data_IF_601275151247
#
_entry.id   IF_601275151247
#
_cell.length_a   1.000
_cell.length_b   1.000
_cell.length_c   1.000
_cell.angle_alpha   90.00
_cell.angle_beta   90.00
_cell.angle_gamma   90.00
#
_symmetry.space_group_name_H-M   'P 1'
#
loop_
_entity.id
_entity.type
_entity.pdbx_description
1 polymer ?
#
# COMPACT_ATOMS: atom_id res chain seq x y z
N UNK A 1 9.73 -63.03 -9.76
CA UNK A 1 9.76 -63.24 -11.57
C UNK A 1 10.33 -62.40 -12.07
N UNK A 2 11.47 -61.93 -12.56
CA UNK A 2 12.53 -62.41 -13.17
C UNK A 2 11.80 -61.38 -14.63
N UNK A 3 12.61 -60.56 -15.36
CA UNK A 3 14.07 -60.86 -15.90
C UNK A 3 14.03 -59.27 -16.67
N UNK A 4 15.34 -58.74 -16.16
CA UNK A 4 16.76 -58.72 -16.49
C UNK A 4 16.86 -58.51 -18.08
N UNK A 5 17.88 -57.19 -18.41
CA UNK A 5 19.45 -56.84 -18.82
C UNK A 5 19.13 -57.17 -20.32
N UNK A 6 19.71 -56.46 -21.34
CA UNK A 6 20.86 -56.85 -22.15
C UNK A 6 21.29 -55.66 -22.83
N UNK A 7 22.48 -54.62 -22.76
CA UNK A 7 23.62 -55.39 -23.11
C UNK A 7 24.10 -55.32 -24.09
N UNK A 8 25.11 -54.43 -25.25
CA UNK A 8 25.93 -54.42 -25.89
C UNK A 8 26.24 -53.77 -27.03
N UNK A 9 27.38 -52.92 -27.11
CA UNK A 9 28.62 -52.69 -27.82
C UNK A 9 28.82 -52.80 -29.10
N UNK A 10 29.59 -51.90 -29.34
CA UNK A 10 30.50 -52.10 -30.39
C UNK A 10 30.33 -50.92 -31.34
N UNK A 11 31.43 -50.11 -32.33
CA UNK A 11 32.62 -49.98 -32.86
C UNK A 11 33.29 -48.54 -33.01
N UNK A 12 34.02 -48.60 -32.63
CA UNK A 12 35.27 -47.46 -33.00
C UNK A 12 35.46 -47.53 -34.84
N UNK A 13 35.19 -46.49 -35.32
CA UNK A 13 35.80 -46.05 -36.69
C UNK A 13 36.54 -44.72 -36.65
N UNK A 14 37.89 -44.24 -36.64
CA UNK A 14 38.64 -43.58 -36.69
C UNK A 14 38.89 -42.78 -38.20
N UNK A 15 38.62 -41.74 -38.17
CA UNK A 15 38.82 -40.79 -39.94
C UNK A 15 39.58 -40.10 -39.18
N UNK A 16 40.89 -39.36 -40.04
CA UNK A 16 41.26 -38.04 -39.87
C UNK A 16 40.99 -37.41 -41.03
N UNK A 17 40.70 -35.88 -40.28
CA UNK A 17 40.14 -34.93 -41.55
C UNK A 17 40.62 -33.44 -41.07
N UNK A 18 41.50 -33.08 -41.55
CA UNK A 18 42.08 -31.70 -41.45
C UNK A 18 41.08 -30.51 -40.90
N UNK A 19 41.26 -29.98 -40.29
CA UNK A 19 40.33 -28.76 -39.45
C UNK A 19 41.14 -27.73 -39.95
N UNK A 20 40.43 -26.73 -40.86
CA UNK A 20 40.79 -25.02 -41.12
C UNK A 20 40.05 -24.95 -40.19
N UNK A 21 40.84 -23.87 -39.59
CA UNK A 21 40.37 -23.13 -38.71
C UNK A 21 39.61 -21.52 -39.01
N UNK A 22 38.26 -21.67 -39.27
CA UNK A 22 37.92 -20.81 -39.82
C UNK A 22 37.68 -20.04 -38.02
N UNK A 23 37.89 -19.07 -38.09
CA UNK A 23 37.55 -17.49 -36.98
C UNK A 23 36.46 -17.32 -36.93
N UNK A 24 35.17 -17.71 -36.58
CA UNK A 24 33.95 -17.37 -36.13
C UNK A 24 34.20 -15.94 -34.98
N UNK A 25 34.33 -14.93 -35.61
CA UNK A 25 34.09 -14.03 -34.28
C UNK A 25 32.97 -13.97 -34.13
N UNK A 26 32.52 -14.15 -32.72
CA UNK A 26 31.12 -14.52 -32.48
C UNK A 26 31.02 -13.13 -31.35
N UNK A 27 30.26 -11.75 -32.39
CA UNK A 27 29.74 -11.10 -31.44
C UNK A 27 28.61 -11.16 -30.90
N UNK A 28 29.40 -11.15 -29.57
CA UNK A 28 28.45 -11.26 -27.84
C UNK A 28 28.15 -9.44 -27.95
N UNK A 29 27.12 -9.88 -29.00
CA UNK A 29 25.81 -8.94 -28.48
C UNK A 29 25.63 -8.58 -27.42
N UNK A 30 25.71 -7.62 -26.24
CA UNK A 30 25.73 -7.58 -25.22
C UNK A 30 24.29 -6.82 -25.11
N UNK A 31 23.23 -7.90 -25.06
CA UNK A 31 22.09 -7.33 -24.76
C UNK A 31 22.00 -6.45 -23.22
N UNK A 32 21.74 -5.42 -23.67
CA UNK A 32 21.35 -4.34 -22.53
C UNK A 32 19.94 -4.88 -21.97
N UNK A 33 20.56 -5.11 -20.59
CA UNK A 33 19.67 -5.60 -19.80
C UNK A 33 18.53 -4.40 -19.38
N UNK A 34 17.61 -4.57 -20.42
CA UNK A 34 16.53 -3.41 -20.36
C UNK A 34 15.84 -3.65 -18.60
N UNK A 35 16.40 -2.60 -18.24
CA UNK A 35 16.16 -2.73 -16.26
C UNK A 35 14.52 -2.83 -16.33
N UNK A 36 14.10 -3.83 -15.78
CA UNK A 36 12.96 -4.34 -15.37
C UNK A 36 12.01 -3.65 -14.75
N UNK A 37 10.70 -3.03 -15.69
CA UNK A 37 10.24 -2.24 -15.19
C UNK A 37 9.68 -2.90 -13.74
N UNK A 38 10.02 -2.42 -12.92
CA UNK A 38 8.92 -1.80 -11.65
C UNK A 38 7.74 -2.22 -11.87
N UNK A 39 7.11 -3.96 -11.03
CA UNK A 39 5.47 -3.95 -11.33
C UNK A 39 4.82 -3.05 -10.33
N UNK A 40 5.19 -1.96 -9.25
CA UNK A 40 4.83 -0.89 -8.76
C UNK A 40 5.40 0.52 -8.92
N UNK A 41 4.70 1.13 -8.80
CA UNK A 41 4.65 2.63 -8.48
C UNK A 41 4.76 3.03 -7.35
N UNK A 42 5.61 3.92 -7.20
CA UNK A 42 6.13 4.08 -5.66
C UNK A 42 4.94 5.72 -5.49
N UNK A 43 4.10 5.74 -4.77
CA UNK A 43 3.64 6.93 -3.89
C UNK A 43 3.86 7.77 -2.45
N UNK A 44 3.38 8.99 -2.75
CA UNK A 44 3.73 9.64 -1.00
C UNK A 44 2.67 9.50 -0.78
N UNK A 45 2.63 9.17 0.67
CA UNK A 45 1.18 9.61 1.82
C UNK A 45 1.45 11.01 2.04
N UNK A 46 0.83 11.88 1.99
CA UNK A 46 0.54 12.97 2.79
C UNK A 46 1.03 13.45 4.18
N UNK A 47 0.52 12.01 5.06
CA UNK A 47 0.85 11.90 6.12
C UNK A 47 2.50 12.09 6.69
N UNK A 48 3.61 11.75 5.51
CA UNK A 48 4.68 11.79 5.76
C UNK A 48 5.27 13.29 5.60
N UNK A 49 4.71 14.37 5.26
CA UNK A 49 4.86 15.84 5.62
C UNK A 49 4.40 16.31 6.22
N UNK A 50 3.43 15.66 7.62
CA UNK A 50 2.29 16.57 8.42
C UNK A 50 3.02 17.60 9.04
N UNK A 51 4.10 17.43 9.73
CA UNK A 51 4.59 18.36 9.94
C UNK A 51 4.92 19.84 9.21
N UNK A 52 5.28 19.86 7.52
CA UNK A 52 5.35 20.84 6.58
C UNK A 52 3.70 21.40 6.84
N UNK A 53 2.69 20.41 6.83
CA UNK A 53 1.57 20.70 6.41
C UNK A 53 0.78 21.81 7.63
N UNK A 54 1.19 21.34 8.90
CA UNK A 54 0.57 21.55 10.43
C UNK A 54 1.33 22.98 10.54
N UNK A 55 2.30 23.28 10.14
CA UNK A 55 3.76 24.21 10.37
C UNK A 55 3.00 25.37 8.96
N UNK A 56 2.41 24.63 8.21
CA UNK A 56 1.61 25.64 7.14
C UNK A 56 2.77 26.06 6.15
N UNK A 57 4.52 25.45 6.22
CA UNK A 57 5.37 25.18 5.46
C UNK A 57 4.46 24.96 3.87
N UNK A 58 3.94 24.31 3.78
CA UNK A 58 3.28 23.60 2.58
C UNK A 58 2.11 23.90 2.89
N UNK A 59 0.65 24.09 2.06
CA UNK A 59 -0.99 23.34 2.35
C UNK A 59 -1.09 22.11 1.37
N UNK A 60 -2.50 21.72 1.47
CA UNK A 60 -2.93 20.45 0.63
C UNK A 60 -2.98 20.96 -0.49
N UNK A 61 -2.93 21.81 -1.17
CA UNK A 61 -2.51 22.35 -2.37
C UNK A 61 -1.17 22.04 -3.03
N UNK A 62 -0.39 22.66 -1.99
CA UNK A 62 1.04 22.22 -2.69
C UNK A 62 1.52 20.59 -2.70
N UNK A 63 1.12 20.39 -2.25
CA UNK A 63 1.55 18.75 -1.85
C UNK A 63 2.34 17.90 -3.13
N UNK A 64 1.05 18.01 -4.08
CA UNK A 64 1.45 17.46 -5.46
C UNK A 64 2.81 17.88 -6.14
N UNK A 65 2.85 19.45 -6.21
CA UNK A 65 3.96 19.49 -7.03
C UNK A 65 5.26 19.65 -5.86
N UNK A 66 5.03 19.92 -4.53
CA UNK A 66 6.23 19.40 -3.58
C UNK A 66 6.42 18.38 -3.75
N UNK A 67 5.53 17.09 -4.23
CA UNK A 67 5.86 15.75 -4.04
C UNK A 67 6.79 15.41 -5.14
N UNK A 68 6.57 15.85 -6.43
CA UNK A 68 7.57 15.82 -7.51
C UNK A 68 8.98 16.41 -7.44
N UNK A 69 8.77 17.72 -7.15
CA UNK A 69 9.93 18.96 -6.81
C UNK A 69 11.18 17.93 -6.22
N UNK A 70 10.76 17.78 -4.76
CA UNK A 70 11.66 17.32 -3.88
C UNK A 70 11.96 16.06 -3.59
N UNK A 71 11.01 15.00 -3.86
CA UNK A 71 11.54 13.62 -4.00
C UNK A 71 11.11 13.13 -5.28
N UNK A 72 11.22 13.63 -6.45
CA UNK A 72 10.44 12.90 -7.75
C UNK A 72 10.14 11.65 -7.73
N UNK A 73 9.09 11.60 -7.40
CA UNK A 73 7.78 11.22 -7.03
C UNK A 73 6.68 11.50 -7.56
N UNK A 74 5.73 11.00 -8.61
CA UNK A 74 4.60 10.96 -9.06
C UNK A 74 3.57 10.57 -9.29
N UNK A 75 2.65 10.68 -7.77
CA UNK A 75 1.70 9.55 -7.56
C UNK A 75 1.37 10.31 -5.61
N UNK A 76 0.36 10.70 -5.43
CA UNK A 76 0.18 10.69 -3.95
C UNK A 76 -0.91 10.30 -3.53
N UNK A 77 -1.35 10.47 -2.17
CA UNK A 77 -1.96 9.68 -1.39
C UNK A 77 -2.31 10.65 -0.44
N UNK A 78 -3.58 11.53 -0.43
CA UNK A 78 -3.80 12.60 0.37
C UNK A 78 -4.58 12.30 1.83
N UNK A 79 -4.61 12.70 2.66
CA UNK A 79 -5.27 12.71 4.14
C UNK A 79 -6.45 13.55 4.35
N UNK A 80 -7.84 13.14 4.79
CA UNK A 80 -8.63 13.98 5.06
C UNK A 80 -8.63 15.09 5.87
N UNK A 81 -8.27 14.72 6.61
CA UNK A 81 -7.32 16.30 7.80
C UNK A 81 -7.15 17.32 7.24
N UNK A 82 -5.92 17.01 5.95
CA UNK A 82 -5.16 18.49 5.56
C UNK A 82 -6.39 19.17 4.84
N UNK A 83 -7.53 18.63 4.11
CA UNK A 83 -8.42 19.59 3.25
C UNK A 83 -9.21 20.28 4.27
N UNK A 84 -9.24 20.57 5.57
CA UNK A 84 -9.88 21.40 6.42
C UNK A 84 -11.12 21.80 5.93
N UNK A 85 -12.34 20.82 5.93
CA UNK A 85 -13.56 21.01 5.68
C UNK A 85 -14.57 21.21 4.42
N UNK A 86 -12.81 21.04 3.38
CA UNK A 86 -13.31 21.44 1.55
C UNK A 86 -13.56 19.93 0.89
N UNK A 87 -13.46 19.07 1.72
CA UNK A 87 -14.09 17.79 0.34
C UNK A 87 -14.75 17.98 0.16
N UNK A 88 -16.36 19.06 0.31
CA UNK A 88 -17.34 19.27 -0.61
C UNK A 88 -17.33 20.92 -1.12
N UNK A 89 -16.38 21.46 -1.46
CA UNK A 89 -16.09 22.84 -2.13
C UNK A 89 -15.48 21.90 -2.98
N UNK A 90 -16.20 22.22 -4.43
CA UNK A 90 -16.25 22.64 -6.24
C UNK A 90 -15.11 22.89 -6.77
N UNK A 91 -14.97 24.05 -6.06
CA UNK A 91 -13.87 25.26 -6.57
C UNK A 91 -12.12 24.43 -5.71
N UNK A 92 -12.79 24.02 -4.34
CA UNK A 92 -11.13 23.94 -3.73
C UNK A 92 -10.70 22.06 -4.51
N UNK A 93 -11.86 21.75 -4.89
CA UNK A 93 -11.88 20.45 -5.36
C UNK A 93 -10.40 20.46 -7.30
N UNK A 94 -11.54 21.66 -7.51
CA UNK A 94 -10.88 21.80 -9.08
C UNK A 94 -9.48 22.26 -9.44
N UNK A 95 -9.01 23.49 -8.20
CA UNK A 95 -7.92 24.04 -7.91
C UNK A 95 -6.63 22.71 -7.91
N UNK A 96 -7.22 21.60 -6.10
CA UNK A 96 -6.13 20.76 -6.32
C UNK A 96 -5.87 19.49 -7.58
N UNK A 97 -6.60 19.43 -8.26
CA UNK A 97 -6.85 18.77 -9.54
C UNK A 97 -5.92 19.52 -10.57
N UNK A 98 -6.36 20.77 -10.44
CA UNK A 98 -5.67 21.43 -11.60
C UNK A 98 -4.18 21.01 -11.12
N UNK A 99 -3.56 21.54 -9.84
CA UNK A 99 -2.21 21.65 -9.66
C UNK A 99 -1.59 20.42 -9.86
N UNK A 100 -2.08 19.25 -9.66
CA UNK A 100 -2.20 18.19 -9.60
C UNK A 100 -1.87 17.48 -11.18
N UNK A 101 -2.59 18.26 -11.97
CA UNK A 101 -2.75 17.60 -13.79
C UNK A 101 -1.70 18.15 -13.89
N UNK A 102 -0.95 19.62 -13.71
CA UNK A 102 -0.11 20.63 -14.20
C UNK A 102 0.98 20.07 -13.45
N UNK A 103 1.22 19.21 -12.19
CA UNK A 103 2.47 18.87 -12.01
C UNK A 103 2.83 17.76 -12.75
N UNK A 104 1.93 17.24 -13.46
CA UNK A 104 2.01 15.56 -13.97
C UNK A 104 1.42 14.94 -12.74
N UNK A 105 1.20 14.84 -11.86
CA UNK A 105 0.97 14.31 -10.47
C UNK A 105 0.06 12.93 -10.42
N UNK A 106 -0.14 11.81 -10.30
CA UNK A 106 -1.47 11.15 -9.79
C UNK A 106 -2.09 10.92 -9.08
N UNK A 107 -3.10 11.44 -8.77
CA UNK A 107 -3.86 11.28 -7.76
C UNK A 107 -4.51 9.66 -7.20
N UNK A 108 -4.18 8.98 -6.11
CA UNK A 108 -3.75 7.59 -6.02
C UNK A 108 -5.16 7.37 -5.23
N UNK A 109 -5.13 7.14 -3.67
CA UNK A 109 -6.52 7.81 -3.18
C UNK A 109 -6.19 8.57 -2.13
N UNK A 110 -7.53 8.57 -1.15
CA UNK A 110 -7.65 9.82 -0.23
C UNK A 110 -7.55 8.46 1.22
N UNK A 111 -7.09 9.14 2.55
CA UNK A 111 -6.79 8.21 3.43
C UNK A 111 -8.03 8.94 4.51
N UNK A 112 -8.96 7.85 5.19
CA UNK A 112 -10.36 9.21 5.55
C UNK A 112 -9.83 8.69 7.42
N UNK A 113 -9.56 9.34 7.75
CA UNK A 113 -9.39 9.33 9.18
C UNK A 113 -10.89 10.08 10.14
N UNK A 114 -11.92 9.77 10.22
CA UNK A 114 -13.13 9.87 10.59
C UNK A 114 -13.14 9.00 12.01
N UNK A 115 -13.00 9.99 13.53
CA UNK A 115 -12.87 9.17 14.90
C UNK A 115 -14.57 9.23 15.41
N UNK A 116 -14.62 8.96 16.63
CA UNK A 116 -16.04 8.97 17.05
C UNK A 116 -17.10 8.10 16.39
N UNK A 117 -18.37 8.28 16.54
CA UNK A 117 -19.41 8.28 15.80
C UNK A 117 -19.39 8.28 14.84
N UNK A 118 -18.96 9.60 13.93
CA UNK A 118 -19.19 9.66 12.67
C UNK A 118 -18.70 9.07 11.77
N UNK A 119 -17.25 8.37 12.05
CA UNK A 119 -16.62 6.88 11.57
C UNK A 119 -16.66 5.83 11.97
N UNK A 120 -17.37 5.44 12.74
CA UNK A 120 -17.70 4.17 13.27
C UNK A 120 -18.29 2.87 13.18
N UNK A 121 -17.47 2.40 11.64
CA UNK A 121 -17.97 1.17 10.74
C UNK A 121 -18.35 0.46 11.59
N UNK A 122 -17.68 0.25 12.54
CA UNK A 122 -17.77 -1.29 13.52
C UNK A 122 -18.66 -1.10 14.64
N UNK A 123 -19.29 -0.14 14.58
CA UNK A 123 -20.16 -0.04 15.73
C UNK A 123 -21.17 -0.78 16.29
N UNK A 124 -21.54 -1.66 16.86
CA UNK A 124 -22.19 -2.15 18.01
C UNK A 124 -23.88 -2.18 17.57
N UNK A 125 -23.99 -0.35 17.49
CA UNK A 125 -25.63 -0.31 16.68
C UNK A 125 -25.80 0.07 15.47
N UNK A 126 -26.63 -0.47 14.65
CA UNK A 126 -26.49 -0.88 13.46
C UNK A 126 -26.76 1.21 12.81
N UNK A 127 -27.63 1.25 13.69
CA UNK A 127 -27.83 2.66 12.80
C UNK A 127 -26.63 3.46 13.00
N UNK A 128 -25.91 3.46 14.07
CA UNK A 128 -24.44 4.20 13.98
C UNK A 128 -23.33 3.76 12.86
N UNK A 129 -23.41 2.62 12.58
CA UNK A 129 -22.38 1.97 11.77
C UNK A 129 -22.45 2.27 10.56
N UNK A 130 -24.08 2.36 10.18
CA UNK A 130 -25.12 2.81 8.39
C UNK A 130 -24.49 4.33 8.51
N UNK A 131 -24.95 5.32 9.74
CA UNK A 131 -24.68 6.91 9.52
C UNK A 131 -23.03 7.11 8.92
N UNK A 132 -22.37 5.97 9.95
CA UNK A 132 -21.12 6.21 9.51
C UNK A 132 -20.57 6.28 8.16
N UNK A 133 -21.47 5.06 7.43
CA UNK A 133 -20.87 4.53 6.19
C UNK A 133 -21.36 5.81 5.33
N UNK A 134 -22.36 6.52 5.59
CA UNK A 134 -23.03 7.50 4.73
C UNK A 134 -22.22 8.88 5.40
N UNK A 135 -21.69 9.04 5.87
CA UNK A 135 -20.38 10.25 6.22
C UNK A 135 -19.59 10.02 5.25
N UNK A 136 -19.11 8.67 5.31
CA UNK A 136 -18.03 8.89 3.94
C UNK A 136 -17.97 9.05 2.60
N UNK A 137 -19.65 9.03 2.28
CA UNK A 137 -20.38 8.98 0.70
C UNK A 137 -19.41 10.38 0.03
N UNK A 138 -19.00 11.69 0.66
CA UNK A 138 -18.27 12.76 0.51
C UNK A 138 -16.84 12.68 0.12
N UNK A 139 -16.00 11.63 0.66
CA UNK A 139 -14.60 11.53 0.14
C UNK A 139 -14.78 10.40 -0.96
N UNK A 140 -16.00 9.51 -1.15
CA UNK A 140 -15.87 8.96 -2.27
C UNK A 140 -16.02 9.64 -3.73
N UNK A 141 -16.93 11.21 -3.67
CA UNK A 141 -17.59 11.88 -4.12
C UNK A 141 -15.90 12.69 -4.71
N UNK A 142 -14.96 12.97 -3.61
CA UNK A 142 -14.15 13.83 -3.90
C UNK A 142 -13.22 13.02 -4.34
N UNK A 143 -12.96 11.75 -4.07
CA UNK A 143 -11.77 10.75 -4.22
C UNK A 143 -12.21 10.62 -6.04
N UNK A 144 -13.52 10.45 -6.13
CA UNK A 144 -13.47 10.36 -7.90
C UNK A 144 -13.61 11.47 -8.82
N UNK A 145 -14.05 12.76 -8.20
CA UNK A 145 -13.63 13.71 -8.88
C UNK A 145 -12.17 14.11 -8.94
N UNK A 146 -11.34 14.10 -8.38
CA UNK A 146 -9.38 14.07 -7.86
C UNK A 146 -9.36 12.89 -8.82
N UNK A 147 -10.17 11.89 -9.56
CA UNK A 147 -9.10 10.68 -10.34
C UNK A 147 -8.83 9.61 -9.25
N UNK A 148 -8.79 9.84 -7.91
CA UNK A 148 -8.40 8.61 -7.29
C UNK A 148 -9.47 7.31 -7.43
N UNK A 149 -8.25 5.89 -7.51
CA UNK A 149 -9.31 4.43 -7.51
C UNK A 149 -9.67 3.96 -6.14
N UNK A 150 -9.27 4.81 -4.85
CA UNK A 150 -10.19 4.20 -3.96
C UNK A 150 -10.25 5.18 -2.96
N UNK A 151 -10.70 5.13 -1.27
CA UNK A 151 -10.68 6.00 -0.16
C UNK A 151 -10.28 4.82 1.06
N UNK A 152 -8.87 4.97 1.45
CA UNK A 152 -8.90 4.16 2.73
C UNK A 152 -9.62 4.68 4.13
N UNK A 153 -10.14 3.55 4.73
CA UNK A 153 -11.00 3.57 6.03
C UNK A 153 -9.74 2.96 7.09
N UNK A 154 -10.54 3.39 8.02
CA UNK A 154 -10.12 2.50 9.24
C UNK A 154 -11.16 1.53 10.26
N UNK A 155 -10.80 0.76 10.72
CA UNK A 155 -11.75 -0.15 11.55
C UNK A 155 -12.24 0.20 12.54
N UNK A 156 -13.12 0.88 13.32
CA UNK A 156 -13.07 1.83 14.60
C UNK A 156 -14.49 1.95 14.68
N UNK A 157 -14.73 2.10 16.28
CA UNK A 157 -16.28 1.87 16.83
C UNK A 157 -16.25 0.90 17.22
N UNK A 158 -15.75 -0.25 17.21
CA UNK A 158 -16.70 -1.23 18.11
C UNK A 158 -16.26 -1.72 19.51
N UNK A 159 -15.96 -0.67 20.45
CA UNK A 159 -16.11 -0.26 21.71
C UNK A 159 -15.29 -1.79 22.65
N UNK A 160 -16.03 -2.16 23.47
CA UNK A 160 -15.70 -3.62 23.68
C UNK A 160 -16.31 -4.83 23.04
N UNK A 161 -16.68 -4.62 22.41
CA UNK A 161 -17.40 -6.02 21.17
C UNK A 161 -15.96 -7.43 21.20
N UNK A 162 -16.55 -8.55 21.09
CA UNK A 162 -15.44 -9.64 21.25
C UNK A 162 -15.38 -9.51 19.32
N UNK A 163 -13.77 -9.95 19.37
CA UNK A 163 -13.53 -10.34 18.36
C UNK A 163 -14.34 -10.88 17.35
N UNK A 164 -15.04 -11.52 17.33
CA UNK A 164 -16.42 -12.31 16.21
C UNK A 164 -17.36 -11.32 16.13
N UNK A 165 -18.24 -10.64 17.28
CA UNK A 165 -18.97 -9.35 16.84
C UNK A 165 -18.92 -8.16 16.25
N UNK A 166 -17.27 -7.84 16.62
CA UNK A 166 -16.89 -6.46 15.60
C UNK A 166 -16.25 -6.79 14.68
N UNK A 167 -16.25 -8.09 13.81
CA UNK A 167 -15.82 -8.67 12.83
C UNK A 167 -17.21 -8.34 12.10
N UNK A 168 -18.11 -8.94 13.10
CA UNK A 168 -19.83 -9.10 12.14
C UNK A 168 -20.20 -7.18 12.06
N UNK A 169 -20.16 -6.88 12.80
CA UNK A 169 -20.45 -5.26 12.64
C UNK A 169 -19.93 -4.51 11.78
N UNK A 170 -18.23 -4.57 12.05
CA UNK A 170 -17.10 -3.95 10.56
C UNK A 170 -17.44 -4.40 9.41
N UNK A 171 -18.08 -5.72 8.90
CA UNK A 171 -18.07 -6.38 7.70
C UNK A 171 -19.61 -5.76 7.12
N UNK A 172 -20.29 -5.47 7.51
CA UNK A 172 -21.95 -5.07 7.75
C UNK A 172 -21.74 -3.49 7.59
N UNK A 173 -21.32 -2.97 8.11
CA UNK A 173 -20.98 -1.17 8.08
C UNK A 173 -19.88 -0.80 7.35
N UNK A 174 -18.94 -1.64 6.46
CA UNK A 174 -18.19 -1.75 5.38
C UNK A 174 -19.17 -2.10 3.86
N UNK A 175 -19.75 -3.07 4.17
CA UNK A 175 -20.71 -3.32 3.02
C UNK A 175 -21.47 -2.39 2.67
N UNK A 176 -22.54 -1.39 3.72
CA UNK A 176 -22.84 -0.30 3.20
C UNK A 176 -21.97 0.71 2.29
N UNK A 177 -20.63 1.14 2.56
CA UNK A 177 -20.38 1.84 2.49
C UNK A 177 -19.43 1.23 0.39
N UNK A 178 -19.18 0.20 1.07
CA UNK A 178 -18.68 -0.52 -0.30
C UNK A 178 -19.92 -0.43 -1.72
N UNK A 179 -21.09 -0.46 -1.25
CA UNK A 179 -22.29 -0.63 -2.32
C UNK A 179 -21.87 0.43 -2.60
N UNK A 180 -21.35 2.15 -1.96
CA UNK A 180 -21.70 3.44 -2.47
C UNK A 180 -20.50 3.40 -3.37
N UNK A 181 -19.43 2.71 -2.59
CA UNK A 181 -18.42 2.96 -3.69
C UNK A 181 -17.92 2.59 -4.99
N UNK A 182 -18.72 1.17 -5.22
CA UNK A 182 -18.65 0.49 -6.20
C UNK A 182 -19.56 1.36 -7.54
N UNK A 183 -20.93 1.44 -7.06
CA UNK A 183 -21.48 2.48 -7.64
C UNK A 183 -20.53 3.59 -8.16
N UNK A 184 -20.05 4.36 -7.56
CA UNK A 184 -19.00 5.58 -8.09
C UNK A 184 -17.84 4.91 -8.89
N UNK A 185 -17.56 3.14 -8.77
CA UNK A 185 -16.22 3.14 -9.19
C UNK A 185 -14.96 3.55 -8.45
N UNK A 186 -15.03 3.73 -7.02
CA UNK A 186 -14.13 3.44 -6.35
C UNK A 186 -14.01 2.88 -5.24
N UNK A 187 -12.87 2.11 -5.32
CA UNK A 187 -12.25 1.03 -4.41
C UNK A 187 -13.05 1.68 -2.55
N UNK A 188 -13.21 0.46 -1.88
CA UNK A 188 -13.10 0.96 -0.56
C UNK A 188 -12.12 0.34 0.18
N UNK A 189 -10.74 0.65 0.71
CA UNK A 189 -9.45 -0.35 0.81
C UNK A 189 -9.75 0.27 2.63
N UNK A 190 -9.55 -0.86 3.36
CA UNK A 190 -9.21 -0.88 4.36
C UNK A 190 -7.25 -0.94 5.38
N UNK A 191 -7.26 -0.14 5.58
CA UNK A 191 -5.83 -0.14 6.32
C UNK A 191 -5.72 -1.00 7.69
N UNK A 192 -4.44 -1.64 7.73
CA UNK A 192 -4.10 -2.25 9.66
C UNK A 192 -3.59 -1.14 10.31
N UNK A 193 -4.59 -0.96 11.24
CA UNK A 193 -4.45 0.64 11.72
C UNK A 193 -4.66 0.37 13.67
N UNK A 194 -4.31 -0.39 14.20
CA UNK A 194 -4.68 -0.70 15.48
C UNK A 194 -5.64 -1.72 16.09
N UNK A 195 -5.45 -2.22 17.31
CA UNK A 195 -6.44 -3.18 17.42
C UNK A 195 -6.87 -4.31 16.64
N UNK A 196 -8.41 -4.81 16.22
CA UNK A 196 -8.28 -6.24 15.67
C UNK A 196 -8.19 -5.80 14.27
N UNK A 197 -7.93 -4.57 13.83
CA UNK A 197 -7.54 -4.57 11.68
C UNK A 197 -6.23 -5.03 12.07
N UNK A 198 -4.97 -4.76 12.76
CA UNK A 198 -3.98 -4.64 12.90
C UNK A 198 -3.55 -6.66 13.14
N UNK A 199 -4.64 -7.04 13.24
CA UNK A 199 -4.42 -8.98 13.14
C UNK A 199 -5.24 -9.09 11.64
N UNK A 200 -4.01 -9.31 11.06
CA UNK A 200 -4.04 -9.44 9.37
C UNK A 200 -5.04 -10.86 9.42
N UNK A 201 -5.12 -11.92 9.47
CA UNK A 201 -6.19 -12.81 9.54
C UNK A 201 -7.67 -12.34 9.96
N UNK A 202 -7.70 -11.22 10.95
CA UNK A 202 -9.23 -11.12 11.16
C UNK A 202 -9.80 -9.91 10.19
N UNK A 203 -8.71 -8.73 9.72
CA UNK A 203 -9.21 -7.54 8.67
C UNK A 203 -9.44 -8.63 7.06
N UNK A 204 -8.65 -9.60 6.76
CA UNK A 204 -8.86 -10.71 5.56
C UNK A 204 -9.76 -11.55 5.81
N UNK A 205 -9.91 -11.78 7.22
CA UNK A 205 -12.04 -12.42 7.25
C UNK A 205 -12.87 -11.18 7.02
N UNK A 206 -12.45 -9.99 7.44
CA UNK A 206 -13.81 -8.99 7.18
C UNK A 206 -13.87 -8.78 5.43
N UNK A 207 -13.08 -8.39 5.14
CA UNK A 207 -13.10 -8.59 3.34
C UNK A 207 -13.70 -9.12 2.68
N UNK A 208 -13.08 -10.57 2.86
CA UNK A 208 -13.54 -12.19 2.55
C UNK A 208 -15.40 -12.00 3.07
N UNK A 209 -16.01 -12.10 3.91
CA UNK A 209 -16.93 -11.64 4.39
C UNK A 209 -18.35 -10.55 3.65
N UNK A 210 -17.46 -9.29 3.38
CA UNK A 210 -17.94 -8.50 2.76
C UNK A 210 -17.91 -9.09 1.26
N UNK A 211 -17.06 -9.19 0.36
CA UNK A 211 -16.89 -10.31 -0.71
C UNK A 211 -17.51 -9.65 -2.21
N UNK A 212 -16.92 -8.02 -1.85
CA UNK A 212 -17.38 -7.61 -3.07
C UNK A 212 -16.13 -7.10 -4.12
N UNK A 213 -15.81 -7.18 -5.39
CA UNK A 213 -14.44 -6.46 -5.79
C UNK A 213 -14.08 -5.04 -5.56
N UNK A 214 -14.71 -4.22 -5.36
CA UNK A 214 -14.53 -3.06 -5.02
C UNK A 214 -14.00 -2.73 -3.48
N UNK A 215 -13.99 -3.88 -2.50
CA UNK A 215 -13.43 -3.77 -1.26
C UNK A 215 -11.88 -4.67 -1.41
N UNK A 216 -11.32 -4.08 -0.39
CA UNK A 216 -9.95 -4.41 -0.45
C UNK A 216 -9.20 -4.20 0.97
N UNK A 217 -7.43 -4.42 0.79
CA UNK A 217 -7.36 -3.59 1.55
C UNK A 217 -5.85 -2.75 1.75
N UNK A 218 -5.44 -2.16 2.37
CA UNK A 218 -4.33 -0.81 2.32
C UNK A 218 -3.19 -1.90 2.70
N UNK A 219 -2.48 -2.74 3.24
CA UNK A 219 -1.26 -3.21 4.00
C UNK A 219 -0.60 -2.33 4.19
N UNK A 220 -0.43 -1.74 5.73
CA UNK A 220 0.46 -0.89 6.11
C UNK A 220 1.64 -1.61 6.52
N UNK A 221 3.27 -2.11 6.71
CA UNK A 221 4.27 -2.23 6.75
C UNK A 221 4.19 -2.32 8.68
N UNK A 222 4.08 -0.62 9.27
CA UNK A 222 4.25 -0.76 10.54
C UNK A 222 2.82 -0.65 11.45
N UNK A 223 1.90 -1.14 11.24
CA UNK A 223 0.70 -0.88 12.16
C UNK A 223 -0.05 -1.90 12.65
N UNK A 224 1.24 -2.68 13.29
CA UNK A 224 0.63 -4.25 13.67
C UNK A 224 0.28 -4.38 14.92
N UNK A 225 -0.13 -3.40 16.13
CA UNK A 225 -0.46 -3.13 16.97
C UNK A 225 -1.57 -3.19 17.25
N UNK A 226 -1.70 -4.42 18.09
CA UNK A 226 -3.09 -5.22 18.42
C UNK A 226 -3.55 -5.05 19.48
N UNK A 227 -2.95 -4.51 20.59
CA UNK A 227 -3.66 -3.82 21.48
C UNK A 227 -2.95 -2.33 21.46
N UNK A 228 -3.74 -1.66 22.14
CA UNK A 228 -3.30 -0.16 22.45
C UNK A 228 -2.35 0.28 23.73
N UNK A 229 -2.92 -0.43 24.56
CA UNK A 229 -2.36 -0.43 25.73
C UNK A 229 -1.22 -0.96 26.41
N UNK A 230 -1.19 -2.62 25.86
CA UNK A 230 -0.39 -3.55 26.44
C UNK A 230 0.92 -3.85 25.41
N UNK A 231 0.89 -3.41 24.34
CA UNK A 231 2.03 -3.42 23.64
C UNK A 231 2.42 -4.64 22.47
N UNK A 232 1.26 -5.40 22.53
CA UNK A 232 0.76 -6.70 21.79
C UNK A 232 1.16 -6.00 20.49
N UNK A 233 1.56 -6.91 19.70
CA UNK A 233 1.87 -6.87 18.43
C UNK A 233 1.90 -7.93 17.48
N UNK A 234 0.96 -7.69 16.24
CA UNK A 234 1.08 -9.20 15.11
C UNK A 234 2.37 -9.26 14.33
N UNK A 235 2.63 -10.09 14.18
CA UNK A 235 3.78 -10.18 12.74
C UNK A 235 3.35 -9.59 12.00
N UNK A 236 4.30 -8.79 11.13
CA UNK A 236 3.93 -8.10 10.11
C UNK A 236 4.11 -8.32 9.08
N UNK A 237 4.93 -9.38 9.05
CA UNK A 237 5.47 -10.14 7.42
C UNK A 237 4.08 -11.15 7.65
N UNK A 238 3.96 -12.10 8.37
CA UNK A 238 2.60 -12.70 8.59
C UNK A 238 1.59 -11.76 8.33
N UNK A 239 1.13 -10.58 8.93
CA UNK A 239 -0.10 -10.08 8.18
C UNK A 239 -0.11 -9.54 7.04
N UNK A 240 1.05 -9.11 6.80
CA UNK A 240 0.93 -8.14 5.36
C UNK A 240 0.74 -9.37 4.63
N UNK A 241 1.60 -10.71 4.05
CA UNK A 241 0.90 -11.97 3.78
C UNK A 241 -0.54 -12.08 3.56
N UNK A 242 -1.61 -12.18 4.72
CA UNK A 242 -2.88 -12.50 4.73
C UNK A 242 -3.53 -11.26 4.34
N UNK A 243 -3.14 -10.11 3.98
CA UNK A 243 -3.71 -9.12 3.03
C UNK A 243 -3.83 -9.02 1.68
N UNK A 244 -2.51 -9.36 1.56
CA UNK A 244 -1.73 -8.81 0.30
C UNK A 244 -3.08 -9.71 -0.64
N UNK A 245 -3.75 -11.01 -0.98
CA UNK A 245 -4.71 -11.21 -1.46
C UNK A 245 -5.73 -10.11 -1.91
N UNK A 246 -6.14 -9.20 -1.21
CA UNK A 246 -6.77 -8.30 -1.15
C UNK A 246 -6.50 -7.01 -1.44
N UNK A 247 -5.37 -6.80 -1.49
CA UNK A 247 -4.64 -5.50 -1.43
C UNK A 247 -4.64 -4.81 -3.17
N UNK A 248 -5.43 -3.35 -3.01
CA UNK A 248 -5.40 -2.60 -3.79
C UNK A 248 -4.52 -1.53 -3.98
N UNK A 249 -3.88 -1.29 -2.54
CA UNK A 249 -2.46 -0.29 -2.76
C UNK A 249 -1.73 -1.09 -1.50
N UNK A 250 -0.53 -0.77 -1.18
CA UNK A 250 0.54 -0.84 -0.30
C UNK A 250 1.02 0.32 0.76
N UNK A 251 1.08 0.14 2.01
CA UNK A 251 1.86 1.56 2.86
C UNK A 251 3.02 0.93 3.44
N UNK A 252 3.94 1.27 2.37
CA UNK A 252 5.55 1.62 3.02
C UNK A 252 5.61 2.21 3.90
N UNK A 253 5.21 2.00 5.69
CA UNK A 253 5.41 2.70 6.37
C UNK A 253 6.95 2.74 6.99
N UNK A 254 7.45 3.46 7.56
CA UNK A 254 8.37 3.49 7.97
C UNK A 254 9.14 4.48 9.49
N UNK A 255 9.63 4.04 10.17
CA UNK A 255 9.29 4.85 11.62
C UNK A 255 10.54 4.70 12.19
N UNK A 256 11.63 4.75 11.94
CA UNK A 256 13.36 4.96 12.20
C UNK A 256 14.21 4.32 11.04
N UNK A 257 15.66 5.01 11.37
CA UNK A 257 16.42 4.41 10.34
C UNK A 257 17.58 4.35 11.21
N UNK A 258 18.46 3.41 11.19
CA UNK A 258 19.87 2.94 11.43
C UNK A 258 21.18 4.07 10.76
N UNK A 259 22.20 3.60 11.48
CA UNK A 259 23.40 4.62 10.68
C UNK A 259 23.71 4.40 9.50
N UNK A 260 23.11 2.88 8.92
CA UNK A 260 23.43 2.04 7.56
C UNK A 260 22.21 2.64 6.57
N UNK A 261 21.14 3.64 6.48
CA UNK A 261 19.97 3.55 6.37
C UNK A 261 18.69 2.07 6.24
N UNK A 262 19.20 1.82 7.35
CA UNK A 262 18.02 0.51 7.25
C UNK A 262 17.01 0.86 8.21
N UNK A 263 15.60 0.67 7.50
CA UNK A 263 14.31 0.97 8.94
C UNK A 263 14.74 0.02 9.84
N UNK A 264 14.37 0.66 11.68
CA UNK A 264 14.80 -0.12 12.81
C UNK A 264 13.70 -0.99 13.13
N UNK A 265 12.63 -1.32 12.25
CA UNK A 265 11.50 -1.99 12.99
C UNK A 265 11.25 -3.01 11.22
N UNK A 266 11.26 -2.63 10.22
CA UNK A 266 10.76 -3.54 9.39
C UNK A 266 12.39 -3.90 8.64
N UNK A 267 12.29 -4.91 7.89
CA UNK A 267 13.44 -5.58 6.73
C UNK A 267 12.80 -5.14 5.45
N UNK A 268 12.64 -3.87 4.96
CA UNK A 268 11.84 -3.71 3.53
C UNK A 268 12.27 -4.51 2.49
N UNK A 269 13.33 -5.09 2.85
CA UNK A 269 13.98 -6.13 1.14
C UNK A 269 12.46 -7.68 1.84
N UNK A 270 12.48 -7.89 2.69
CA UNK A 270 11.97 -9.12 3.18
C UNK A 270 10.09 -8.98 2.75
N UNK A 271 10.26 -7.59 2.87
CA UNK A 271 8.47 -7.45 2.58
C UNK A 271 8.13 -7.16 1.71
N UNK A 272 9.23 -6.21 0.69
CA UNK A 272 8.91 -6.12 -0.60
C UNK A 272 9.03 -7.66 -1.34
N UNK A 273 9.70 -8.98 -1.00
CA UNK A 273 9.46 -10.14 -1.29
C UNK A 273 8.16 -10.81 -0.88
N UNK A 274 7.79 -10.25 0.01
CA UNK A 274 5.86 -10.51 0.37
C UNK A 274 5.10 -10.34 -0.92
N UNK A 275 5.77 -8.94 -0.91
CA UNK A 275 4.22 -7.59 -1.72
C UNK A 275 4.63 -8.53 -3.41
N UNK A 276 6.07 -8.78 -3.72
CA UNK A 276 6.21 -9.63 -5.16
C UNK A 276 5.54 -10.65 -5.12
N UNK A 277 5.99 -11.76 -3.86
CA UNK A 277 5.08 -12.96 -4.26
C UNK A 277 3.37 -13.26 -4.53
N UNK A 278 2.70 -12.24 -4.17
CA UNK A 278 1.55 -11.99 -4.92
C UNK A 278 1.36 -11.32 -6.33
N UNK A 279 2.65 -11.09 -6.65
CA UNK A 279 2.13 -10.04 -8.19
C UNK A 279 1.80 -9.51 -8.06
N UNK A 280 1.40 -8.46 -7.03
CA UNK A 280 1.53 -7.28 -6.76
C UNK A 280 1.64 -6.01 -7.64
N UNK A 281 0.87 -5.29 -8.82
CA UNK A 281 0.44 -4.55 -9.81
C UNK A 281 -0.03 -3.13 -8.93
N UNK A 282 1.22 -2.28 -8.78
CA UNK A 282 -0.18 -0.92 -8.19
C UNK A 282 0.87 0.01 -8.02
N UNK A 283 0.64 0.63 -6.38
CA UNK A 283 1.19 1.96 -5.66
C UNK A 283 1.43 1.37 -4.50
N UNK A 284 2.84 1.39 -4.40
CA UNK A 284 3.48 1.40 -2.62
C UNK A 284 3.73 2.72 -2.33
N UNK A 285 2.70 3.18 -1.54
CA UNK A 285 2.77 4.54 -0.74
C UNK A 285 3.91 4.79 0.24
N UNK A 286 4.82 5.92 0.00
CA UNK A 286 5.73 6.21 1.35
C UNK A 286 5.08 6.69 2.40
N UNK A 287 5.18 5.92 3.53
CA UNK A 287 4.40 6.90 4.53
C UNK A 287 5.87 6.90 5.75
N UNK A 288 6.06 7.89 5.77
CA UNK A 288 6.64 8.01 6.98
C UNK A 288 5.91 8.28 8.39
N UNK A 289 6.14 7.64 9.40
CA UNK A 289 5.34 7.48 10.76
C UNK A 289 6.31 8.08 11.65
N UNK A 290 7.80 8.23 11.91
CA UNK A 290 8.67 8.51 12.59
C UNK A 290 8.42 7.92 14.19
N UNK A 291 9.91 9.19 15.07
CA UNK A 291 9.39 8.08 16.00
C UNK A 291 10.85 7.50 16.81
N UNK A 292 11.18 6.95 16.05
CA UNK A 292 12.04 5.74 16.01
C UNK A 292 13.76 5.81 15.94
N UNK A 293 14.76 4.93 16.26
CA UNK A 293 16.20 5.02 15.27
C UNK A 293 16.82 6.60 15.87
N UNK A 294 17.62 7.01 14.65
CA UNK A 294 18.20 8.29 14.86
C UNK A 294 17.33 9.55 14.52
N UNK A 295 17.32 10.64 14.94
CA UNK A 295 16.96 11.66 14.50
C UNK A 295 16.92 11.84 13.12
N UNK A 296 15.64 12.26 12.48
CA UNK A 296 15.63 12.36 11.27
C UNK A 296 14.42 13.25 10.53
N UNK A 297 14.54 14.02 9.65
CA UNK A 297 13.29 14.95 9.00
C UNK A 297 12.85 14.22 8.20
N UNK A 298 11.46 14.80 7.98
CA UNK A 298 10.62 13.92 7.09
C UNK A 298 11.15 13.99 5.55
N UNK A 299 11.75 15.02 5.16
CA UNK A 299 12.56 14.67 3.86
C UNK A 299 13.69 13.89 3.52
N UNK A 300 14.24 13.99 4.58
CA UNK A 300 15.54 12.56 4.94
C UNK A 300 15.18 11.58 4.90
N UNK A 301 13.51 11.29 5.54
CA UNK A 301 13.42 10.13 5.65
C UNK A 301 12.52 9.60 4.77
N UNK A 302 11.68 10.24 3.71
CA UNK A 302 10.96 9.86 2.71
C UNK A 302 12.26 9.26 1.71
N UNK A 303 13.52 10.06 1.37
CA UNK A 303 13.93 9.51 0.55
C UNK A 303 14.86 8.63 1.07
N UNK A 304 15.18 8.60 2.18
CA UNK A 304 15.83 7.02 2.64
C UNK A 304 14.75 5.54 2.29
N UNK A 305 13.48 5.95 2.76
CA UNK A 305 12.37 4.98 2.39
C UNK A 305 12.27 4.78 1.21
N UNK A 306 12.34 5.57 0.03
CA UNK A 306 12.08 5.76 -1.43
C UNK A 306 13.38 5.05 -1.78
N UNK A 307 14.62 4.89 -1.29
CA UNK A 307 15.75 4.33 -1.58
C UNK A 307 15.76 3.15 -1.49
N UNK A 308 15.21 2.50 0.07
CA UNK A 308 14.88 0.98 0.25
C UNK A 308 14.18 0.28 -0.27
N UNK A 309 12.91 1.07 -1.22
CA UNK A 309 12.00 0.60 -1.67
C UNK A 309 12.34 0.01 -2.91
N UNK A 310 13.57 1.10 -3.52
CA UNK A 310 14.18 1.00 -4.98
C UNK A 310 15.14 -0.02 -4.93
N UNK A 311 16.05 -0.44 -3.87
CA UNK A 311 17.06 -1.37 -3.97
C UNK A 311 16.19 -3.19 -3.73
N UNK A 312 15.02 -2.75 -3.44
CA UNK A 312 14.38 -3.99 -2.92
C UNK A 312 13.76 -4.71 -4.33
N UNK A 313 13.88 -4.34 -5.97
CA UNK A 313 12.86 -4.94 -6.71
C UNK A 313 13.68 -5.62 -7.08
#
# INVERSE_FOLDING_TARGET
MTQRRKFFKDSLKASLGLALFSSVSTNVRAESSAAKKSPYTISLAEWSLREWLNSGKITNLDFPETTKKVFDIHAVEYVSSFFKGKETDSGYLRELKSRSDGAGVRNVLIMVDMWGQDGALASPEERIRHAAAQNHHKWVDAAKYLGCHAIRVNASGYGDASYRDAMGYFADGLAKLVEYGAANQISIIVENHGGYSSNGRWLADVIRQVGNEYCGTLPDFGNFRTDLEGGNFYDPYIGTAELMPYAKGVSAKSMGFDHHGQDTTIDFKRMMNIVAAFNFEGFVGIEWGGGLGMPMDAEAAIKATKKLLLESI
#
